data_IF_172113212670
#
_entry.id   IF_172113212670
#
_cell.length_a   1.000
_cell.length_b   1.000
_cell.length_c   1.000
_cell.angle_alpha   90.00
_cell.angle_beta   90.00
_cell.angle_gamma   90.00
#
_symmetry.space_group_name_H-M   'P 1'
#
loop_
_entity.id
_entity.type
_entity.pdbx_description
1 polymer ?
#
# COMPACT_ATOMS: atom_id res chain seq x y z
N UNK A 1 -6.18 11.15 23.40
CA UNK A 1 -5.01 10.67 23.85
C UNK A 1 -5.61 9.34 24.81
N UNK A 2 -4.85 8.87 24.75
CA UNK A 2 -4.99 7.19 26.17
C UNK A 2 -3.57 6.96 26.67
N UNK A 3 -3.61 6.57 27.58
CA UNK A 3 -2.20 5.72 28.02
C UNK A 3 -2.11 4.57 27.96
N UNK A 4 -0.80 3.51 27.49
CA UNK A 4 -0.33 2.22 27.45
C UNK A 4 0.15 2.03 28.57
N UNK A 5 0.06 0.60 29.37
CA UNK A 5 0.74 0.18 30.48
C UNK A 5 1.24 -0.95 29.98
N UNK A 6 2.77 -1.52 29.95
CA UNK A 6 2.95 -2.77 29.76
C UNK A 6 4.06 -2.82 30.96
N UNK A 7 3.60 -4.47 31.09
CA UNK A 7 4.54 -4.89 31.96
C UNK A 7 5.33 -6.31 30.93
N UNK A 8 6.82 -6.12 30.57
CA UNK A 8 7.47 -6.95 29.79
C UNK A 8 8.52 -7.50 30.46
N UNK A 9 9.23 -8.17 29.78
CA UNK A 9 10.73 -8.48 29.61
C UNK A 9 11.52 -7.71 29.69
N UNK A 10 12.44 -7.09 30.57
CA UNK A 10 13.42 -6.21 30.51
C UNK A 10 14.52 -5.70 28.67
N UNK A 11 14.35 -7.11 28.21
CA UNK A 11 15.02 -7.17 26.72
C UNK A 11 13.84 -6.94 25.63
N UNK A 12 12.60 -7.27 26.22
CA UNK A 12 11.60 -6.81 24.88
C UNK A 12 11.33 -5.53 24.97
N UNK A 13 12.13 -4.82 25.76
CA UNK A 13 11.19 -3.48 25.99
C UNK A 13 11.48 -2.11 24.96
N UNK A 14 12.40 -2.23 24.00
CA UNK A 14 12.43 -1.96 22.38
C UNK A 14 11.46 -2.14 21.60
N UNK A 15 11.34 -3.49 21.29
CA UNK A 15 10.55 -4.35 20.37
C UNK A 15 9.49 -3.43 20.54
N UNK A 16 8.84 -3.72 21.98
CA UNK A 16 7.42 -3.67 22.24
C UNK A 16 7.38 -2.09 21.93
N UNK A 17 7.69 -1.13 22.83
CA UNK A 17 7.90 0.14 22.49
C UNK A 17 8.05 0.74 20.64
N UNK A 18 8.96 0.48 19.88
CA UNK A 18 9.27 0.23 18.69
C UNK A 18 7.42 -0.33 17.76
N UNK A 19 6.98 -1.56 17.88
CA UNK A 19 5.77 -2.03 17.66
C UNK A 19 4.80 -1.14 18.32
N UNK A 20 4.88 -0.05 19.46
CA UNK A 20 3.84 0.64 19.52
C UNK A 20 3.78 1.86 18.62
N UNK A 21 4.61 2.70 18.18
CA UNK A 21 5.45 3.66 18.09
C UNK A 21 5.19 3.58 16.41
N UNK A 22 4.77 2.22 15.91
CA UNK A 22 4.43 1.91 14.57
C UNK A 22 2.75 1.94 14.67
N UNK A 23 1.67 1.49 15.66
CA UNK A 23 0.75 1.63 15.89
C UNK A 23 -0.18 2.73 15.70
N UNK A 24 0.60 3.28 16.78
CA UNK A 24 -0.12 4.84 17.82
C UNK A 24 0.89 6.18 17.30
N UNK A 25 0.15 7.51 17.25
CA UNK A 25 1.08 8.48 17.34
C UNK A 25 1.75 8.67 19.20
N UNK A 26 2.84 8.01 19.61
CA UNK A 26 3.17 7.84 20.94
C UNK A 26 4.50 8.98 21.48
N UNK A 27 4.21 9.35 22.49
CA UNK A 27 5.36 9.94 22.84
C UNK A 27 6.44 9.33 24.15
N UNK A 28 7.61 9.35 24.52
CA UNK A 28 8.63 8.72 25.21
C UNK A 28 8.18 7.46 25.98
N UNK A 29 8.47 6.72 26.04
CA UNK A 29 8.38 5.36 26.68
C UNK A 29 9.14 5.83 28.07
N UNK A 30 8.42 6.00 29.12
CA UNK A 30 9.27 6.07 30.50
C UNK A 30 8.87 4.86 31.05
N UNK A 31 10.01 4.18 31.92
CA UNK A 31 10.62 2.47 31.82
C UNK A 31 10.75 2.59 33.55
N UNK A 32 10.29 1.43 33.98
CA UNK A 32 10.40 1.39 35.50
C UNK A 32 10.15 0.08 36.27
N UNK A 33 11.20 -0.32 36.56
CA UNK A 33 11.75 -1.44 37.19
C UNK A 33 10.09 -2.04 37.67
N UNK A 34 10.12 -3.41 37.94
CA UNK A 34 8.91 -3.84 39.00
C UNK A 34 9.46 -3.92 40.03
N UNK A 35 8.41 -4.39 40.88
CA UNK A 35 9.00 -4.40 42.44
C UNK A 35 10.12 -5.56 42.72
N UNK A 36 9.85 -6.76 42.42
CA UNK A 36 10.85 -7.56 41.96
C UNK A 36 11.72 -7.84 40.85
N UNK A 37 12.08 -6.28 40.75
CA UNK A 37 12.90 -6.33 39.20
C UNK A 37 13.44 -7.17 37.97
N UNK A 38 12.82 -8.25 38.49
CA UNK A 38 12.24 -9.28 37.12
C UNK A 38 12.15 -8.34 35.52
N UNK A 39 10.77 -7.65 35.98
CA UNK A 39 10.47 -6.91 34.90
C UNK A 39 10.16 -5.42 35.14
N UNK A 40 9.99 -5.00 33.45
CA UNK A 40 9.92 -3.66 33.17
C UNK A 40 8.48 -3.00 32.92
N UNK A 41 8.03 -2.05 33.86
CA UNK A 41 6.86 -1.64 33.44
C UNK A 41 7.48 -0.43 31.95
N UNK A 42 6.50 -0.38 31.09
CA UNK A 42 6.41 1.02 30.10
C UNK A 42 5.03 1.40 30.34
N UNK A 43 5.26 2.78 30.12
CA UNK A 43 4.07 4.08 30.59
C UNK A 43 4.42 4.56 29.24
N UNK A 44 3.24 4.05 28.31
CA UNK A 44 3.25 5.55 27.29
C UNK A 44 1.86 6.30 27.01
N UNK A 45 1.99 7.72 26.85
CA UNK A 45 1.20 8.67 26.27
C UNK A 45 0.79 8.47 24.98
N UNK A 46 -0.31 7.85 24.36
CA UNK A 46 -0.84 6.96 22.74
C UNK A 46 -1.71 8.27 22.33
N UNK A 47 -2.16 8.76 20.86
CA UNK A 47 -2.81 9.11 20.51
C UNK A 47 -3.34 8.53 19.33
N UNK A 48 -4.15 8.09 18.58
CA UNK A 48 -4.73 7.90 17.41
C UNK A 48 -3.90 8.33 16.54
N UNK A 49 -3.45 7.69 15.46
CA UNK A 49 -2.81 7.56 14.19
C UNK A 49 -4.26 8.29 13.31
N UNK A 50 -4.19 9.41 12.44
CA UNK A 50 -5.51 9.72 11.74
C UNK A 50 -5.38 8.79 11.01
N UNK A 51 -6.59 8.20 10.46
CA UNK A 51 -7.70 7.09 10.02
C UNK A 51 -6.28 7.13 8.66
N UNK A 52 -6.25 6.37 8.04
CA UNK A 52 -5.73 6.54 6.52
C UNK A 52 -6.62 7.18 5.57
N UNK A 53 -6.01 8.20 4.86
CA UNK A 53 -7.21 9.03 4.45
C UNK A 53 -8.06 8.12 3.23
N UNK A 54 -9.42 7.98 3.44
CA UNK A 54 -10.17 7.31 2.86
C UNK A 54 -9.47 6.57 1.02
N UNK A 55 -9.57 5.59 1.39
CA UNK A 55 -9.07 5.16 -0.19
C UNK A 55 -9.98 5.29 -1.18
N UNK A 56 -8.86 5.61 -2.23
CA UNK A 56 -10.11 6.47 -3.41
C UNK A 56 -10.71 5.24 -4.23
N UNK A 57 -11.90 5.46 -4.19
CA UNK A 57 -12.75 4.88 -5.17
C UNK A 57 -12.15 4.44 -6.59
N UNK A 58 -12.11 3.38 -7.06
CA UNK A 58 -12.28 2.77 -8.59
C UNK A 58 -12.40 4.20 -9.21
N UNK A 59 -14.07 4.77 -8.99
CA UNK A 59 -14.02 5.30 -9.93
C UNK A 59 -13.50 7.03 -9.78
N UNK A 60 -12.93 7.30 -8.54
CA UNK A 60 -12.14 8.56 -8.11
C UNK A 60 -10.78 8.15 -8.41
N UNK A 61 -10.54 6.95 -8.40
CA UNK A 61 -8.70 6.77 -8.57
C UNK A 61 -8.87 7.02 -10.55
N UNK A 62 -9.57 6.45 -11.15
CA UNK A 62 -9.46 6.60 -12.95
C UNK A 62 -10.31 7.57 -13.59
N UNK A 63 -10.98 8.33 -12.78
CA UNK A 63 -11.48 9.93 -13.25
C UNK A 63 -10.84 9.96 -14.50
N UNK A 64 -9.55 10.24 -14.19
CA UNK A 64 -8.94 11.40 -15.09
C UNK A 64 -8.26 10.85 -16.45
N UNK A 65 -8.18 8.87 -16.21
CA UNK A 65 -7.98 7.95 -16.67
C UNK A 65 -8.06 7.99 -18.36
N UNK A 66 -7.38 8.27 -19.20
CA UNK A 66 -7.70 7.62 -20.64
C UNK A 66 -8.45 6.66 -20.65
N UNK A 67 -9.13 6.62 -22.18
CA UNK A 67 -9.81 5.24 -22.53
C UNK A 67 -9.15 3.75 -22.72
N UNK A 68 -9.45 2.68 -22.14
CA UNK A 68 -9.48 1.64 -22.13
C UNK A 68 -8.22 1.27 -23.69
N UNK A 69 -8.74 1.52 -24.79
CA UNK A 69 -8.43 1.24 -26.33
C UNK A 69 -6.82 2.05 -26.17
N UNK A 70 -7.12 3.48 -25.95
CA UNK A 70 -5.86 4.24 -25.38
C UNK A 70 -4.61 3.85 -25.31
N UNK A 71 -5.28 3.61 -24.01
CA UNK A 71 -4.03 2.79 -22.99
C UNK A 71 -3.69 1.37 -23.35
N UNK A 72 -4.51 0.48 -24.17
CA UNK A 72 -3.90 -0.88 -24.46
C UNK A 72 -2.96 -0.39 -25.87
N UNK A 73 -2.92 0.60 -26.58
CA UNK A 73 -2.19 1.10 -27.53
C UNK A 73 -1.24 1.55 -27.22
N UNK A 74 -0.83 2.35 -26.09
CA UNK A 74 0.04 3.28 -25.33
C UNK A 74 1.01 2.49 -24.76
N UNK A 75 0.34 1.13 -24.24
CA UNK A 75 1.09 0.07 -23.33
C UNK A 75 1.87 -1.08 -24.25
N UNK A 76 1.15 -1.44 -25.74
CA UNK A 76 1.09 -2.13 -26.13
C UNK A 76 2.68 -2.14 -27.28
N UNK A 77 2.72 -0.62 -27.59
CA UNK A 77 3.76 0.31 -28.26
C UNK A 77 4.99 0.59 -27.92
N UNK A 78 4.83 0.73 -26.07
CA UNK A 78 5.74 0.93 -25.22
C UNK A 78 6.75 -0.54 -24.89
N UNK A 79 5.81 -1.35 -24.74
CA UNK A 79 6.37 -2.80 -24.87
C UNK A 79 7.38 -3.43 -26.20
N UNK A 80 6.56 -2.59 -26.85
CA UNK A 80 7.25 -3.25 -28.07
C UNK A 80 8.85 -2.30 -28.61
N UNK A 81 8.13 -1.16 -28.28
CA UNK A 81 9.63 -0.41 -28.38
C UNK A 81 11.12 -0.66 -27.72
N UNK A 82 10.87 -1.63 -26.26
CA UNK A 82 11.88 -1.72 -25.22
C UNK A 82 11.91 -2.94 -24.78
N UNK A 83 12.49 -4.29 -26.02
CA UNK A 83 12.03 -5.58 -25.81
C UNK A 83 12.77 -6.47 -24.62
N UNK A 84 13.81 -5.35 -23.76
CA UNK A 84 14.11 -5.91 -23.29
C UNK A 84 13.26 -4.56 -21.13
N UNK A 85 12.47 -5.70 -20.58
CA UNK A 85 11.82 -5.62 -19.61
C UNK A 85 12.43 -4.41 -18.64
N UNK A 86 13.66 -4.86 -18.25
CA UNK A 86 14.76 -4.26 -17.77
C UNK A 86 15.04 -2.10 -17.85
N UNK A 87 14.41 -1.58 -18.98
CA UNK A 87 14.35 -0.20 -19.32
C UNK A 87 12.89 0.29 -19.23
N UNK A 88 11.78 -0.26 -18.70
CA UNK A 88 10.56 0.18 -18.84
C UNK A 88 10.52 0.80 -16.94
N UNK A 89 10.23 2.11 -17.46
CA UNK A 89 10.06 3.07 -15.92
C UNK A 89 9.12 2.95 -15.56
N UNK A 90 9.15 2.98 -14.28
CA UNK A 90 7.82 3.48 -12.86
C UNK A 90 6.57 3.67 -13.50
N UNK A 91 6.35 4.58 -14.64
CA UNK A 91 5.03 4.84 -15.14
C UNK A 91 4.76 3.90 -16.41
N UNK A 92 5.22 3.02 -16.72
CA UNK A 92 4.55 2.06 -17.63
C UNK A 92 4.03 0.96 -16.85
N UNK A 93 4.80 0.81 -16.00
CA UNK A 93 4.27 -0.36 -14.62
C UNK A 93 2.96 0.50 -14.22
N UNK A 94 2.60 1.47 -13.57
CA UNK A 94 1.82 2.19 -12.99
C UNK A 94 0.50 1.97 -14.00
N UNK A 95 0.81 2.39 -15.23
CA UNK A 95 -0.44 2.66 -16.69
C UNK A 95 -1.08 1.33 -16.66
N UNK A 96 0.34 0.62 -17.08
CA UNK A 96 -0.03 -0.73 -17.10
C UNK A 96 -0.83 -1.61 -16.05
N UNK A 97 -0.63 -1.58 -14.87
CA UNK A 97 -1.55 -1.85 -13.31
C UNK A 97 -2.60 -1.10 -13.14
N UNK A 98 -2.59 -0.43 -13.81
CA UNK A 98 -4.02 0.43 -13.64
C UNK A 98 -5.10 0.25 -14.78
N UNK A 99 -4.36 -0.05 -15.99
CA UNK A 99 -5.27 -0.57 -17.09
C UNK A 99 -6.03 -2.22 -16.61
N UNK A 100 -5.06 -2.84 -16.00
CA UNK A 100 -5.50 -4.25 -15.65
C UNK A 100 -6.78 -3.70 -14.98
N UNK A 101 -6.31 -3.47 -13.82
CA UNK A 101 -7.79 -3.11 -12.67
C UNK A 101 -8.70 -2.83 -13.72
N UNK A 102 -8.47 -1.82 -14.50
CA UNK A 102 -9.78 -0.99 -14.95
C UNK A 102 -10.51 -2.41 -15.79
N UNK A 103 -9.41 -3.21 -16.39
CA UNK A 103 -10.62 -4.00 -17.83
C UNK A 103 -11.17 -5.28 -16.17
N UNK A 104 -10.28 -5.47 -15.53
CA UNK A 104 -11.25 -6.48 -14.11
C UNK A 104 -12.32 -5.95 -13.73
N UNK A 105 -12.19 -4.39 -13.47
CA UNK A 105 -13.56 -3.79 -13.06
C UNK A 105 -14.71 -3.91 -13.82
N UNK A 106 -14.39 -4.16 -15.32
CA UNK A 106 -14.88 -4.05 -16.78
C UNK A 106 -15.96 -5.80 -16.37
N UNK A 107 -14.59 -6.07 -16.46
CA UNK A 107 -15.45 -7.87 -16.48
C UNK A 107 -16.00 -8.53 -14.88
N UNK A 108 -15.96 -7.87 -13.63
CA UNK A 108 -16.69 -8.36 -12.85
C UNK A 108 -18.16 -7.76 -13.10
N UNK A 109 -18.36 -6.82 -13.24
CA UNK A 109 -19.65 -5.73 -14.00
C UNK A 109 -20.04 -7.05 -14.97
N UNK A 110 -19.51 -7.97 -16.16
CA UNK A 110 -20.03 -8.88 -17.02
C UNK A 110 -20.11 -10.32 -16.52
N UNK A 111 -19.98 -10.79 -15.16
CA UNK A 111 -20.23 -11.52 -14.61
C UNK A 111 -19.30 -13.04 -15.09
N UNK A 112 -18.72 -13.17 -16.22
CA UNK A 112 -18.14 -14.34 -17.24
C UNK A 112 -16.86 -14.65 -16.95
N UNK A 113 -16.10 -13.76 -16.99
CA UNK A 113 -13.86 -14.17 -16.86
C UNK A 113 -13.76 -14.19 -15.72
N UNK A 114 -12.97 -14.73 -15.35
CA UNK A 114 -12.38 -15.35 -13.70
C UNK A 114 -10.56 -14.62 -13.90
N UNK A 115 -10.00 -14.02 -15.52
CA UNK A 115 -8.60 -13.71 -15.49
C UNK A 115 -8.19 -12.61 -15.71
N UNK A 116 -9.17 -11.58 -15.23
CA UNK A 116 -8.60 -10.32 -15.51
C UNK A 116 -8.36 -10.01 -14.12
N UNK A 117 -9.06 -10.10 -12.89
CA UNK A 117 -8.77 -10.12 -11.74
C UNK A 117 -7.55 -10.59 -11.17
N UNK A 118 -7.30 -11.55 -11.78
CA UNK A 118 -5.80 -12.35 -11.33
C UNK A 118 -4.55 -11.70 -12.01
N UNK A 119 -5.05 -11.31 -13.33
CA UNK A 119 -3.78 -10.56 -13.81
C UNK A 119 -3.63 -9.06 -13.84
N UNK A 120 -5.02 -8.40 -12.76
CA UNK A 120 -5.00 -6.86 -12.21
C UNK A 120 -3.67 -7.35 -11.23
N UNK A 121 -3.99 -8.19 -10.34
CA UNK A 121 -3.36 -8.46 -8.76
C UNK A 121 -2.43 -8.72 -9.33
N UNK A 122 -1.68 -9.94 -10.12
CA UNK A 122 0.14 -9.65 -10.53
C UNK A 122 0.47 -8.59 -10.65
N UNK A 123 -0.03 -7.68 -11.59
CA UNK A 123 0.39 -6.16 -11.83
C UNK A 123 0.28 -5.75 -11.03
N UNK A 124 -0.51 -5.52 -10.41
CA UNK A 124 -0.21 -4.55 -8.71
C UNK A 124 0.76 -5.28 -7.99
N UNK A 125 0.80 -6.77 -7.81
CA UNK A 125 2.40 -7.09 -6.78
C UNK A 125 3.88 -6.49 -7.84
N UNK A 126 3.83 -6.14 -8.85
CA UNK A 126 4.91 -6.12 -9.67
C UNK A 126 5.30 -4.84 -9.41
N UNK A 127 4.02 -3.91 -9.54
CA UNK A 127 4.67 -2.48 -8.94
C UNK A 127 4.84 -2.20 -7.36
N UNK A 128 4.11 -2.98 -6.34
CA UNK A 128 4.78 -2.89 -5.27
C UNK A 128 6.26 -3.79 -5.05
N UNK A 129 6.65 -4.22 -5.56
CA UNK A 129 8.11 -4.97 -5.94
C UNK A 129 8.89 -4.30 -6.53
N UNK A 130 8.42 -3.30 -7.10
CA UNK A 130 9.55 -2.00 -7.76
C UNK A 130 9.66 -1.05 -6.90
N UNK A 131 8.61 -0.78 -6.48
CA UNK A 131 8.72 0.41 -5.65
C UNK A 131 9.26 -0.02 -4.03
N UNK A 132 9.69 -0.95 -3.85
CA UNK A 132 10.17 -1.74 -2.69
C UNK A 132 8.95 -1.45 -1.53
N UNK A 133 7.92 -1.54 -1.25
CA UNK A 133 7.36 -1.54 -0.81
C UNK A 133 6.53 -2.72 0.50
N UNK A 134 6.62 -2.85 1.16
CA UNK A 134 6.38 -4.13 1.72
C UNK A 134 4.75 -4.54 1.40
N UNK A 135 4.37 -5.77 1.99
CA UNK A 135 3.37 -6.47 1.44
C UNK A 135 1.91 -5.84 1.85
N UNK A 136 1.46 -5.20 1.07
CA UNK A 136 -0.26 -4.37 1.35
C UNK A 136 -0.94 -5.31 1.71
N UNK A 137 -2.04 -5.22 2.23
CA UNK A 137 -3.49 -6.27 2.28
C UNK A 137 -3.88 -5.72 0.96
N UNK A 138 -4.29 -5.16 0.13
CA UNK A 138 -4.77 -4.85 -1.41
C UNK A 138 -3.85 -4.36 -1.91
N UNK A 139 -3.39 -5.05 -2.88
CA UNK A 139 -2.55 -4.74 -4.34
C UNK A 139 -3.21 -3.81 -5.20
N UNK A 140 -4.34 -4.47 -5.59
CA UNK A 140 -5.15 -3.31 -6.49
C UNK A 140 -5.49 -2.01 -6.13
N UNK A 141 -5.35 -1.81 -4.65
CA UNK A 141 -5.86 -0.59 -4.11
C UNK A 141 -4.73 0.09 -3.77
N UNK A 142 -3.83 -0.40 -3.62
CA UNK A 142 -2.27 0.36 -3.99
C UNK A 142 -2.23 0.93 -5.42
N UNK A 143 -2.37 0.14 -6.36
CA UNK A 143 -2.16 1.06 -7.92
C UNK A 143 -3.21 1.94 -8.01
N UNK A 144 -4.54 2.04 -7.30
CA UNK A 144 -5.65 3.39 -7.28
C UNK A 144 -4.72 4.55 -6.49
N UNK A 145 -4.20 4.11 -5.75
CA UNK A 145 -3.92 5.23 -5.07
C UNK A 145 -2.66 5.74 -5.51
N UNK A 146 -1.73 4.81 -6.12
CA UNK A 146 -0.47 5.35 -6.70
C UNK A 146 -0.88 6.10 -8.16
N UNK A 147 -1.91 5.82 -8.63
CA UNK A 147 -2.16 6.29 -10.15
C UNK A 147 -3.47 7.63 -10.02
N UNK A 148 -4.11 7.76 -8.41
CA UNK A 148 -5.02 8.93 -8.31
C UNK A 148 -3.63 10.24 -7.94
N UNK A 149 -2.37 9.51 -7.32
CA UNK A 149 -1.31 10.60 -6.92
C UNK A 149 -1.21 10.76 -8.11
N UNK A 150 -0.41 10.01 -9.11
CA UNK A 150 0.66 10.40 -10.25
C UNK A 150 -0.52 11.24 -11.58
N UNK A 151 -1.65 11.00 -11.59
CA UNK A 151 -2.55 11.82 -12.40
C UNK A 151 -2.85 12.85 -11.68
N UNK A 152 -2.54 13.39 -10.56
CA UNK A 152 -2.78 14.62 -10.06
C UNK A 152 -1.70 15.66 -10.50
N UNK A 153 -0.29 15.02 -10.55
CA UNK A 153 0.84 15.42 -11.21
C UNK A 153 0.78 15.59 -12.04
N UNK A 154 0.38 15.00 -13.46
CA UNK A 154 0.35 15.37 -14.43
C UNK A 154 0.11 16.70 -15.28
#
# INVERSE_FOLDING_TARGET
MFEIRIICDPADSDRVSTALAAAFTTGSARQHPTRDGQRTRLYLTADHRPEPEPLPTPEEAYALAPSIISEIGWTARTAADRPFYDGLNREFWLRKAALLDRIALSDETDSDLSGAADLATRAALRLIELDGTAAISDPRHYVRQQYAAWAKRQ
#
